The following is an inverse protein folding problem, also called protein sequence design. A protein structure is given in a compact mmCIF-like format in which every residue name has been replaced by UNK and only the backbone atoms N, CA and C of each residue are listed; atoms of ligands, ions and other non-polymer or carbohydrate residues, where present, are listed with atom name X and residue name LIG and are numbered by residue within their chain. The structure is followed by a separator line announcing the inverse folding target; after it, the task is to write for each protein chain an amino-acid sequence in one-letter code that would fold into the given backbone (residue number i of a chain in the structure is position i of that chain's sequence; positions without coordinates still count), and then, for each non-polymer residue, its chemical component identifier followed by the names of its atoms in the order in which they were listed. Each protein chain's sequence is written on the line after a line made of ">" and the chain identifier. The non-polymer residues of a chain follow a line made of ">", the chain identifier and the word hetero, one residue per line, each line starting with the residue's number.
data_IF_995539667341
#
_entry.id   IF_995539667341
#
_cell.length_a   1.000
_cell.length_b   1.000
_cell.length_c   1.000
_cell.angle_alpha   90.00
_cell.angle_beta   90.00
_cell.angle_gamma   90.00
#
_symmetry.space_group_name_H-M   'P 1'
#
loop_
_entity.id
_entity.type
_entity.pdbx_description
1 polymer ?
#
# COMPACT_ATOMS: atom_id res chain seq x y z
N UNK A 1 3.20 -0.21 -10.72
CA UNK A 1 1.99 -0.03 -9.85
C UNK A 1 1.43 -1.03 -10.36
N UNK A 2 0.85 -2.16 -9.68
CA UNK A 2 -0.50 -3.27 -10.51
C UNK A 2 -1.67 -2.63 -9.86
N UNK A 3 -2.96 -2.13 -10.71
CA UNK A 3 -3.86 -2.20 -10.06
C UNK A 3 -5.16 -2.85 -10.77
N UNK A 4 -5.52 -3.61 -9.90
CA UNK A 4 -6.42 -5.13 -10.15
C UNK A 4 -7.31 -4.58 -10.16
N UNK A 5 -8.70 -3.62 -10.99
CA UNK A 5 -10.06 -3.32 -10.80
C UNK A 5 -10.68 -4.07 -10.15
N UNK A 6 -10.78 -4.19 -8.31
CA UNK A 6 -12.64 -4.98 -8.07
C UNK A 6 -13.75 -4.38 -8.16
N UNK A 7 -14.30 -4.75 -9.30
CA UNK A 7 -16.04 -4.48 -9.89
C UNK A 7 -16.79 -5.13 -8.95
N UNK A 8 -17.49 -4.46 -7.87
CA UNK A 8 -18.49 -5.22 -7.26
C UNK A 8 -19.92 -3.91 -6.71
N UNK A 9 -21.03 -4.22 -7.57
CA UNK A 9 -22.49 -4.17 -7.61
C UNK A 9 -23.26 -3.66 -5.79
N UNK A 10 -22.85 -3.92 -4.79
CA UNK A 10 -23.13 -3.94 -3.13
C UNK A 10 -22.87 -3.07 -2.60
N UNK A 11 -23.18 -1.71 -1.92
CA UNK A 11 -22.80 -0.59 -1.04
C UNK A 11 -23.00 -0.71 0.26
N UNK A 12 -23.57 -1.80 0.73
CA UNK A 12 -23.70 -2.43 1.92
C UNK A 12 -22.75 -3.43 2.94
N UNK A 13 -21.94 -3.86 1.68
CA UNK A 13 -20.61 -5.18 2.07
C UNK A 13 -19.55 -3.95 2.20
N UNK A 14 -19.69 -2.58 1.59
CA UNK A 14 -18.39 -1.85 1.52
C UNK A 14 -18.00 -1.42 3.39
N UNK A 15 -19.16 -0.65 3.68
CA UNK A 15 -18.67 -0.77 5.40
C UNK A 15 -18.13 -2.00 5.75
N UNK A 16 -18.79 -3.46 6.20
CA UNK A 16 -18.22 -4.14 6.70
C UNK A 16 -17.07 -4.78 5.90
N UNK A 17 -16.72 -4.88 5.08
CA UNK A 17 -15.40 -4.97 4.29
C UNK A 17 -14.41 -4.47 4.70
N UNK A 18 -14.27 -2.77 4.49
CA UNK A 18 -13.11 -2.05 4.91
C UNK A 18 -12.92 -2.31 6.75
N UNK A 19 -13.90 -2.74 7.11
CA UNK A 19 -12.95 -3.32 8.32
C UNK A 19 -12.71 -4.48 8.32
N UNK A 20 -12.37 -5.40 7.34
CA UNK A 20 -11.42 -6.62 7.11
C UNK A 20 -10.69 -6.67 6.04
N UNK A 21 -10.49 -5.34 5.60
CA UNK A 21 -9.71 -4.74 4.64
C UNK A 21 -8.91 -3.71 5.23
N UNK A 22 -8.18 -4.42 6.16
CA UNK A 22 -6.96 -3.50 6.73
C UNK A 22 -6.10 -3.02 5.77
N UNK A 23 -6.17 -2.71 4.84
CA UNK A 23 -5.28 -2.09 3.64
C UNK A 23 -4.59 -0.61 3.72
N UNK A 24 -3.49 -0.71 4.47
CA UNK A 24 -2.96 0.39 4.79
C UNK A 24 -2.16 1.28 4.05
N UNK A 25 -3.43 2.02 3.55
CA UNK A 25 -3.34 2.92 2.37
C UNK A 25 -3.07 4.53 2.89
N UNK A 26 -2.02 4.77 3.49
CA UNK A 26 -1.39 6.06 3.64
C UNK A 26 -0.81 6.89 2.74
N UNK A 27 -1.76 7.90 1.70
CA UNK A 27 -1.31 8.07 0.53
C UNK A 27 -0.25 9.32 0.79
N UNK A 28 0.92 9.60 0.15
CA UNK A 28 0.99 10.79 0.00
C UNK A 28 0.52 11.51 -0.70
N UNK A 29 0.35 12.70 -0.03
CA UNK A 29 -0.06 13.83 -1.17
C UNK A 29 0.22 14.61 -2.25
N UNK A 30 1.98 14.16 -2.23
CA UNK A 30 3.32 14.98 -3.21
C UNK A 30 2.84 13.76 -3.90
N UNK A 31 2.88 12.73 -4.12
CA UNK A 31 2.61 12.33 -4.90
C UNK A 31 1.26 12.10 -5.90
N UNK A 32 0.53 12.33 -5.31
CA UNK A 32 -0.90 12.92 -6.77
C UNK A 32 -0.62 14.72 -7.34
N UNK A 33 0.16 15.50 -6.70
CA UNK A 33 0.69 16.66 -7.65
C UNK A 33 1.62 15.87 -8.71
N UNK A 34 1.55 14.92 -9.19
CA UNK A 34 2.93 13.74 -10.26
C UNK A 34 1.77 14.17 -11.27
N UNK A 35 2.05 14.46 -12.21
CA UNK A 35 1.53 14.33 -13.47
C UNK A 35 1.59 13.08 -14.00
N UNK A 36 2.32 11.66 -13.10
CA UNK A 36 1.90 10.34 -13.71
C UNK A 36 0.79 9.60 -13.24
N UNK A 37 -0.01 10.44 -12.65
CA UNK A 37 -1.41 10.32 -12.36
C UNK A 37 -2.56 10.50 -12.95
N UNK A 38 -2.67 10.58 -14.36
CA UNK A 38 -3.59 11.15 -15.09
C UNK A 38 -4.85 9.81 -15.04
N UNK A 39 -5.00 9.66 -14.16
CA UNK A 39 -6.15 8.36 -13.62
C UNK A 39 -7.20 9.16 -13.62
N UNK A 40 -8.45 8.09 -14.11
CA UNK A 40 -9.63 8.46 -14.25
C UNK A 40 -9.74 8.61 -12.48
N UNK A 41 -11.06 9.24 -12.42
CA UNK A 41 -11.96 9.54 -10.96
C UNK A 41 -11.81 7.90 -10.01
N UNK A 42 -11.08 8.14 -8.73
CA UNK A 42 -10.58 7.13 -8.13
C UNK A 42 -10.71 7.55 -6.60
N UNK A 43 -11.55 6.67 -5.77
CA UNK A 43 -11.28 6.53 -4.65
C UNK A 43 -9.66 6.44 -3.50
N UNK A 44 -9.14 6.82 -3.13
CA UNK A 44 -7.94 7.50 -1.76
C UNK A 44 -8.26 6.75 -1.00
N UNK A 45 -9.47 6.45 -0.52
CA UNK A 45 -9.44 5.50 1.15
C UNK A 45 -9.57 6.31 2.62
N UNK A 46 -10.28 7.87 1.93
CA UNK A 46 -10.44 8.60 3.05
C UNK A 46 -11.69 9.18 3.34
N UNK A 47 -12.20 8.92 4.66
CA UNK A 47 -13.60 9.45 4.78
C UNK A 47 -13.73 10.94 5.52
N UNK A 48 -14.52 11.68 4.83
CA UNK A 48 -14.26 13.32 4.78
C UNK A 48 -15.43 13.21 6.24
N UNK A 49 -14.81 14.45 6.92
CA UNK A 49 -15.29 14.74 8.42
C UNK A 49 -16.44 15.78 8.01
N UNK A 50 -17.46 15.88 9.22
CA UNK A 50 -18.80 16.30 8.90
C UNK A 50 -17.95 18.07 8.70
N UNK A 51 -16.99 18.23 8.86
CA UNK A 51 -16.63 20.45 8.58
C UNK A 51 -16.33 20.40 7.76
N UNK A 52 -16.31 19.67 7.02
CA UNK A 52 -15.84 19.29 5.32
C UNK A 52 -14.36 20.14 4.67
N UNK A 53 -13.27 20.36 6.22
CA UNK A 53 -12.08 20.70 6.09
C UNK A 53 -11.02 19.61 6.18
N UNK A 54 -11.32 18.78 6.94
CA UNK A 54 -10.21 17.69 6.90
C UNK A 54 -11.19 16.35 6.51
N UNK A 55 -10.31 15.18 6.35
CA UNK A 55 -10.60 13.94 6.07
C UNK A 55 -9.78 13.10 7.43
N UNK A 56 -10.55 11.53 7.50
CA UNK A 56 -9.54 10.93 8.10
C UNK A 56 -9.72 9.24 7.29
N UNK A 57 -8.14 8.98 7.43
CA UNK A 57 -7.51 7.73 6.11
C UNK A 57 -8.02 6.57 7.15
N UNK A 58 -8.81 5.56 6.21
CA UNK A 58 -9.42 4.35 6.29
C UNK A 58 -8.51 3.34 7.00
N UNK A 59 -7.06 3.62 7.10
CA UNK A 59 -5.56 2.81 6.95
C UNK A 59 -5.71 2.71 8.67
N UNK A 60 -5.15 3.80 9.01
CA UNK A 60 -4.41 4.22 10.54
C UNK A 60 -5.52 5.41 11.16
N UNK A 61 -7.13 5.48 10.95
CA UNK A 61 -7.46 6.61 11.32
C UNK A 61 -7.05 8.13 11.36
N UNK A 62 -5.50 8.06 10.47
CA UNK A 62 -4.97 10.03 11.39
C UNK A 62 -5.73 11.15 10.50
N UNK A 63 -6.53 11.89 11.31
CA UNK A 63 -7.48 13.10 10.64
C UNK A 63 -6.28 14.04 9.92
N UNK A 64 -6.13 14.23 8.89
CA UNK A 64 -5.40 15.29 7.39
C UNK A 64 -6.29 16.30 7.44
N UNK A 65 -6.06 17.48 8.02
CA UNK A 65 -6.44 18.88 7.46
C UNK A 65 -5.75 18.63 5.68
N UNK A 66 -6.73 19.39 4.83
CA UNK A 66 -5.97 19.89 3.47
C UNK A 66 -6.72 21.82 2.83
N UNK A 67 -5.54 22.50 2.54
CA UNK A 67 -6.01 23.50 2.15
C UNK A 67 -7.50 23.21 1.20
N UNK A 68 -7.92 24.61 0.85
CA UNK A 68 -8.97 24.93 0.33
C UNK A 68 -8.84 24.71 -1.60
N UNK A 69 -7.34 24.90 -1.39
CA UNK A 69 -7.17 24.70 -2.66
C UNK A 69 -7.13 23.45 -3.22
N UNK A 70 -6.78 22.51 -2.96
CA UNK A 70 -7.03 20.93 -2.94
C UNK A 70 -8.46 20.93 -3.51
N UNK A 71 -9.77 21.28 -3.00
CA UNK A 71 -11.07 20.68 -3.54
C UNK A 71 -11.05 20.84 -4.53
N UNK A 72 -11.75 20.48 -5.86
CA UNK A 72 -12.28 20.97 -6.55
C UNK A 72 -13.15 21.87 -6.45
N UNK A 73 -13.43 22.90 -7.68
CA UNK A 73 -14.05 24.18 -7.53
C UNK A 73 -13.63 25.30 -6.28
N UNK A 74 -12.89 24.89 -5.13
CA UNK A 74 -12.50 25.67 -4.49
C UNK A 74 -13.82 25.18 -3.07
N UNK A 75 -14.66 25.12 -3.60
CA UNK A 75 -16.09 24.75 -2.55
C UNK A 75 -15.95 23.30 -1.78
N UNK A 76 -15.74 23.52 -0.46
CA UNK A 76 -15.73 22.41 0.39
C UNK A 76 -17.52 22.00 0.24
N UNK A 77 -17.62 20.70 -0.36
CA UNK A 77 -19.15 20.09 -0.05
C UNK A 77 -20.14 20.31 1.03
N UNK A 78 -21.04 20.73 1.28
CA UNK A 78 -21.77 20.82 2.11
C UNK A 78 -22.79 19.96 2.54
N UNK A 79 -22.40 18.96 3.33
CA UNK A 79 -23.10 17.37 3.25
C UNK A 79 -24.47 18.37 3.94
N UNK A 80 -25.88 18.29 3.56
CA UNK A 80 -27.09 18.47 3.72
C UNK A 80 -27.69 17.16 4.39
N UNK A 81 -27.10 16.19 4.08
CA UNK A 81 -27.48 14.62 4.70
C UNK A 81 -26.78 14.24 5.74
N UNK A 82 -26.98 12.65 6.15
CA UNK A 82 -26.77 12.28 7.15
C UNK A 82 -25.49 11.44 6.54
N UNK A 83 -25.49 11.19 5.52
CA UNK A 83 -24.33 10.46 4.70
C UNK A 83 -23.38 10.55 4.81
N UNK A 84 -22.67 8.85 4.44
CA UNK A 84 -20.79 9.10 4.90
C UNK A 84 -20.14 9.64 3.44
N UNK A 85 -19.62 10.40 3.66
CA UNK A 85 -18.77 11.13 2.44
C UNK A 85 -17.44 10.64 2.30
N UNK A 86 -16.95 10.10 1.13
CA UNK A 86 -15.92 9.58 0.74
C UNK A 86 -14.75 10.45 0.07
N UNK A 87 -13.47 10.12 -0.11
CA UNK A 87 -12.61 11.06 -0.84
C UNK A 87 -12.27 10.54 -1.74
N UNK A 88 -12.75 11.40 -3.00
CA UNK A 88 -12.39 10.34 -4.65
C UNK A 88 -11.00 11.79 -4.81
N UNK A 89 -10.08 11.53 -5.57
CA UNK A 89 -9.46 12.24 -6.61
C UNK A 89 -10.31 12.75 -7.70
N UNK A 90 -10.64 13.59 -8.58
CA UNK A 90 -10.77 14.04 -9.86
C UNK A 90 -9.50 14.03 -11.00
N UNK A 91 -9.59 13.82 -12.13
CA UNK A 91 -8.58 13.99 -13.03
C UNK A 91 -8.19 15.17 -13.39
N UNK A 92 -8.51 16.12 -12.31
CA UNK A 92 -7.31 17.46 -12.45
C UNK A 92 -6.54 17.49 -11.50
N UNK A 93 -6.30 16.05 -10.72
CA UNK A 93 -5.40 15.97 -9.25
C UNK A 93 -6.00 16.77 -8.04
N UNK A 94 -7.56 17.37 -8.33
CA UNK A 94 -8.40 17.86 -7.21
C UNK A 94 -9.14 16.84 -6.29
N UNK A 95 -9.17 16.95 -5.16
CA UNK A 95 -10.00 16.58 -4.12
C UNK A 95 -11.69 16.89 -4.31
N UNK A 96 -12.46 15.69 -4.54
CA UNK A 96 -13.70 15.64 -4.53
C UNK A 96 -14.45 14.94 -3.34
N UNK A 97 -15.59 15.56 -2.43
CA UNK A 97 -16.10 14.44 -1.63
C UNK A 97 -17.33 13.65 -2.52
N UNK A 98 -17.82 12.70 -2.47
CA UNK A 98 -18.99 12.04 -3.08
C UNK A 98 -19.35 11.24 -2.05
N UNK A 99 -20.65 10.68 -2.27
CA UNK A 99 -21.30 9.49 -1.31
C UNK A 99 -20.35 8.37 -1.69
N UNK A 100 -20.28 7.53 -0.57
CA UNK A 100 -19.40 6.63 -0.47
C UNK A 100 -19.84 5.09 -1.54
N UNK A 101 -21.33 5.19 -1.55
CA UNK A 101 -22.34 4.28 -2.31
C UNK A 101 -21.87 4.25 -3.62
N UNK A 102 -21.54 5.27 -4.30
CA UNK A 102 -20.95 5.72 -6.01
C UNK A 102 -19.80 4.60 -6.15
N UNK A 103 -20.00 4.41 -7.31
CA UNK A 103 -18.88 3.15 -8.27
C UNK A 103 -18.08 4.04 -8.67
N UNK A 104 -16.82 3.98 -8.46
CA UNK A 104 -15.40 4.75 -8.53
C UNK A 104 -14.68 3.74 -8.92
N UNK A 105 -13.07 3.66 -9.44
CA UNK A 105 -12.08 3.12 -9.38
C UNK A 105 -11.02 3.18 -7.60
N UNK A 106 -10.34 2.61 -7.41
CA UNK A 106 -9.88 3.06 -5.85
C UNK A 106 -8.18 3.09 -7.16
N UNK A 107 -7.71 3.87 -5.57
CA UNK A 107 -6.16 3.37 -5.67
C UNK A 107 -5.90 3.37 -4.30
N UNK A 108 -5.05 2.20 -4.51
CA UNK A 108 -4.13 1.61 -2.96
C UNK A 108 -2.46 2.04 -2.70
N UNK A 109 -2.32 2.10 -2.36
CA UNK A 109 -1.18 2.72 -1.62
C UNK A 109 -0.36 1.49 -0.88
N UNK A 110 0.52 0.76 -1.82
CA UNK A 110 0.99 -0.45 -0.90
C UNK A 110 2.47 0.42 -0.32
N UNK A 111 2.51 -0.06 1.02
CA UNK A 111 3.36 0.43 1.62
C UNK A 111 4.93 0.14 1.30
N UNK A 112 5.64 1.14 0.27
CA UNK A 112 6.92 0.17 0.23
C UNK A 112 7.81 -0.37 0.94
N UNK A 113 7.58 0.12 2.49
CA UNK A 113 9.05 -0.22 3.41
C UNK A 113 8.35 -2.05 3.60
N UNK A 114 7.21 -3.23 3.77
CA UNK A 114 6.65 -3.98 3.30
C UNK A 114 7.92 -4.85 2.30
N UNK A 115 7.43 -4.38 0.95
CA UNK A 115 8.41 -4.53 -0.43
C UNK A 115 9.99 -4.63 0.11
N UNK A 116 10.43 -3.41 0.89
CA UNK A 116 11.50 -3.34 1.22
C UNK A 116 11.73 -4.15 2.38
N UNK A 117 11.03 -4.84 3.46
CA UNK A 117 11.81 -5.79 4.49
C UNK A 117 11.33 -7.06 3.95
N UNK A 118 10.67 -7.55 2.74
CA UNK A 118 10.24 -8.70 1.90
C UNK A 118 11.63 -8.87 1.37
N UNK A 119 12.41 -7.85 0.38
CA UNK A 119 12.92 -7.77 -0.33
C UNK A 119 14.50 -8.24 0.80
N UNK A 120 15.24 -7.43 1.29
CA UNK A 120 15.98 -7.76 2.88
C UNK A 120 15.73 -8.82 3.74
N UNK A 121 14.43 -9.26 3.52
CA UNK A 121 14.65 -10.70 4.07
C UNK A 121 15.14 -11.84 3.35
N UNK A 122 14.59 -11.66 1.97
CA UNK A 122 14.84 -12.75 0.84
C UNK A 122 16.77 -12.40 0.58
N UNK A 123 17.34 -11.64 0.43
CA UNK A 123 18.45 -11.37 0.60
C UNK A 123 19.26 -12.11 1.72
N UNK A 124 19.26 -12.17 2.81
CA UNK A 124 19.75 -12.23 3.97
C UNK A 124 19.44 -13.74 3.79
N UNK A 125 18.01 -14.49 3.29
CA UNK A 125 18.28 -15.93 3.45
C UNK A 125 18.96 -16.70 2.23
N UNK A 126 19.62 -15.71 1.30
CA UNK A 126 20.46 -16.14 -0.26
C UNK A 126 21.69 -16.27 0.73
N UNK A 127 22.00 -15.48 1.42
CA UNK A 127 23.37 -15.01 1.56
C UNK A 127 23.66 -15.87 2.79
N UNK A 128 22.82 -16.74 3.72
CA UNK A 128 22.62 -17.67 4.58
C UNK A 128 23.01 -19.18 4.04
N UNK A 129 21.80 -19.27 2.98
CA UNK A 129 22.17 -20.33 2.29
C UNK A 129 23.04 -20.79 1.33
N UNK A 130 23.81 -19.72 0.80
CA UNK A 130 25.21 -19.68 0.30
C UNK A 130 26.07 -20.14 1.37
N UNK A 131 26.48 -19.42 2.51
CA UNK A 131 27.47 -19.76 3.62
C UNK A 131 27.54 -21.03 4.07
N UNK A 132 26.13 -21.71 4.07
CA UNK A 132 26.12 -23.09 4.11
C UNK A 132 26.63 -24.00 3.84
N UNK A 133 26.57 -23.79 2.28
CA UNK A 133 27.18 -24.48 1.20
C UNK A 133 28.78 -24.46 1.33
N UNK A 134 29.22 -23.25 1.28
CA UNK A 134 30.57 -22.95 1.37
C UNK A 134 31.08 -23.94 2.77
N UNK A 135 30.68 -23.83 3.94
CA UNK A 135 30.98 -24.67 4.68
C UNK A 135 31.00 -25.90 4.77
N UNK A 136 29.69 -26.48 4.24
CA UNK A 136 29.69 -27.98 3.41
C UNK A 136 30.63 -28.63 2.61
N UNK A 137 31.21 -27.92 1.60
CA UNK A 137 32.12 -27.87 0.53
C UNK A 137 33.37 -27.90 1.52
N UNK A 138 33.41 -27.03 2.86
CA UNK A 138 35.15 -27.10 3.12
C UNK A 138 35.10 -28.10 3.87
N UNK A 139 33.70 -28.60 4.66
CA UNK A 139 34.06 -29.79 5.36
C UNK A 139 34.11 -31.37 4.95
N UNK A 140 33.99 -31.37 3.27
CA UNK A 140 33.73 -32.25 2.49
C UNK A 140 35.28 -32.38 2.09
N UNK A 141 36.19 -31.50 1.64
CA UNK A 141 37.61 -31.12 1.71
C UNK A 141 38.27 -31.52 2.44
N UNK A 142 38.46 -31.31 3.56
CA UNK A 142 38.80 -31.50 4.52
C UNK A 142 38.88 -32.83 5.52
N UNK A 143 37.48 -33.31 5.32
CA UNK A 143 37.26 -34.92 5.40
C UNK A 143 38.12 -35.57 4.21
N UNK A 144 37.89 -35.42 3.05
CA UNK A 144 38.86 -36.06 1.82
C UNK A 144 40.30 -35.83 1.92
N UNK A 145 40.59 -34.91 2.32
CA UNK A 145 42.70 -34.82 2.82
C UNK A 145 42.96 -35.80 4.03
N UNK A 146 41.89 -35.49 4.97
CA UNK A 146 42.10 -36.77 5.99
C UNK A 146 42.26 -38.04 5.91
N UNK A 147 41.30 -38.56 4.80
CA UNK A 147 41.27 -39.27 4.26
C UNK A 147 42.36 -40.50 3.52
N UNK A 148 42.34 -39.19 2.74
CA UNK A 148 44.17 -39.47 1.74
C UNK A 148 45.00 -39.26 2.64
N UNK A 149 45.16 -38.84 3.71
CA UNK A 149 46.60 -39.13 4.94
C UNK A 149 46.88 -40.10 5.41
N UNK A 150 45.06 -40.84 6.04
CA UNK A 150 45.36 -41.63 6.46
C UNK A 150 45.57 -42.90 6.05
N UNK A 151 45.58 -42.96 4.40
CA UNK A 151 45.62 -44.07 3.37
C UNK A 151 47.33 -44.24 3.74
N UNK A 152 48.07 -42.81 3.14
CA UNK A 152 49.47 -43.09 3.23
C UNK A 152 50.42 -43.50 4.40
N UNK A 153 49.28 -43.68 5.47
CA UNK A 153 50.16 -43.62 6.81
C UNK A 153 50.02 -45.06 7.63
N UNK A 154 48.84 -45.86 6.38
CA UNK A 154 48.66 -47.11 6.77
C UNK A 154 49.68 -48.27 5.71
#
# INVERSE_FOLDING_TARGET
>A
MFFKPVTHNNPAVVRHRFKTLKIGCVLNLEILKSSILRVATAWLGGLVSRDNKSFTWLSDQTLVSVPATWWAGGMIPQSSSREDLCLLMTTASTLKSQVCEDTHSYICQILVVVVAVVVVVVVVVVVVAVAVVVVVVVVVVVVDVVVVVLSLLL
#
